data_IF_903181078588
#
_entry.id   IF_903181078588
#
_cell.length_a   1.000
_cell.length_b   1.000
_cell.length_c   1.000
_cell.angle_alpha   90.00
_cell.angle_beta   90.00
_cell.angle_gamma   90.00
#
_symmetry.space_group_name_H-M   'P 1'
#
loop_
_entity.id
_entity.type
_entity.pdbx_description
1 polymer ?
2 non-polymer ?
3 non-polymer ?
4 water ?
#
# COMPACT_ATOMS: atom_id res chain seq x y z
N UNK A 11 6.76 2.23 21.99
CA UNK A 11 7.51 3.00 20.94
C UNK A 11 8.68 3.75 21.59
N UNK A 12 9.74 3.99 20.81
CA UNK A 12 10.88 4.77 21.25
C UNK A 12 10.54 6.26 21.25
N UNK A 13 10.73 6.91 22.40
CA UNK A 13 10.60 8.35 22.50
C UNK A 13 11.94 8.96 22.11
N UNK A 14 11.94 9.81 21.07
CA UNK A 14 13.17 10.40 20.53
C UNK A 14 13.24 11.85 20.98
N UNK A 15 14.43 12.30 21.37
CA UNK A 15 14.61 13.68 21.83
C UNK A 15 14.66 14.60 20.61
N UNK A 16 13.99 15.78 20.61
CA UNK A 16 13.99 16.65 19.43
C UNK A 16 15.35 17.12 18.92
N UNK A 17 16.34 17.19 19.81
CA UNK A 17 17.69 17.58 19.44
C UNK A 17 18.36 16.52 18.54
N UNK A 18 17.81 15.30 18.46
CA UNK A 18 18.39 14.23 17.65
C UNK A 18 17.83 14.21 16.23
N UNK A 19 16.90 15.14 15.92
CA UNK A 19 16.16 15.18 14.67
C UNK A 19 16.35 16.54 14.00
N UNK A 20 16.69 16.55 12.71
CA UNK A 20 16.68 17.78 11.92
C UNK A 20 15.78 17.58 10.70
N UNK A 21 14.80 18.49 10.52
CA UNK A 21 13.95 18.53 9.35
C UNK A 21 14.65 19.28 8.21
N UNK A 22 14.62 18.74 6.99
CA UNK A 22 15.38 19.34 5.90
C UNK A 22 14.51 19.83 4.75
N UNK A 23 13.49 19.05 4.37
CA UNK A 23 12.72 19.34 3.16
C UNK A 23 11.33 18.75 3.32
N UNK A 24 10.31 19.51 2.91
CA UNK A 24 8.94 19.02 2.97
C UNK A 24 8.70 18.07 1.79
N UNK A 25 8.14 16.87 2.07
CA UNK A 25 7.93 15.82 1.08
C UNK A 25 6.49 15.31 1.09
N UNK A 26 5.57 16.01 1.80
CA UNK A 26 4.18 15.58 1.89
C UNK A 26 3.31 16.61 2.59
N UNK A 31 -0.66 18.85 9.82
CA UNK A 31 0.80 19.01 9.71
C UNK A 31 1.36 18.64 8.34
N UNK A 32 2.69 18.47 8.29
CA UNK A 32 3.46 18.18 7.09
C UNK A 32 4.31 16.93 7.33
N UNK A 33 4.89 16.41 6.23
CA UNK A 33 5.89 15.35 6.28
C UNK A 33 7.19 15.93 5.72
N UNK A 34 8.29 15.69 6.42
CA UNK A 34 9.61 16.15 6.00
C UNK A 34 10.55 14.96 5.81
N UNK A 35 11.49 15.11 4.89
CA UNK A 35 12.75 14.35 4.91
C UNK A 35 13.67 15.05 5.90
N UNK A 36 14.38 14.26 6.69
CA UNK A 36 15.33 14.80 7.63
C UNK A 36 16.37 13.76 8.04
N UNK A 37 17.10 14.08 9.13
CA UNK A 37 18.18 13.24 9.62
C UNK A 37 17.92 12.97 11.11
N UNK A 38 18.29 11.76 11.53
CA UNK A 38 18.19 11.27 12.90
C UNK A 38 19.60 10.90 13.38
N UNK A 39 20.00 11.52 14.53
CA UNK A 39 21.30 11.38 15.17
C UNK A 39 21.07 10.88 16.59
N UNK A 46 24.45 9.77 11.52
CA UNK A 46 23.17 10.36 11.06
C UNK A 46 22.54 9.35 10.10
N UNK A 47 21.20 9.23 10.12
CA UNK A 47 20.49 8.40 9.14
C UNK A 47 19.32 9.22 8.59
N UNK A 48 19.01 9.12 7.27
CA UNK A 48 17.83 9.79 6.72
C UNK A 48 16.55 9.18 7.30
N UNK A 49 15.57 10.04 7.55
CA UNK A 49 14.27 9.64 8.10
C UNK A 49 13.19 10.48 7.42
N UNK A 50 11.94 9.96 7.50
CA UNK A 50 10.78 10.80 7.22
C UNK A 50 10.14 11.19 8.54
N UNK A 51 9.57 12.38 8.58
CA UNK A 51 9.13 13.02 9.81
C UNK A 51 7.75 13.64 9.58
N UNK A 52 6.74 13.07 10.24
CA UNK A 52 5.38 13.59 10.15
C UNK A 52 5.05 14.37 11.41
N UNK A 53 4.56 15.61 11.28
CA UNK A 53 4.26 16.47 12.42
C UNK A 53 2.76 16.65 12.62
N UNK A 54 2.39 17.04 13.85
CA UNK A 54 1.02 17.41 14.17
C UNK A 54 1.01 18.83 14.72
N UNK A 55 0.16 19.70 14.13
CA UNK A 55 0.18 21.14 14.40
C UNK A 55 -0.57 21.45 15.71
N UNK A 56 -0.26 22.64 16.27
CA UNK A 56 -0.82 23.14 17.53
C UNK A 56 -2.35 23.24 17.42
N UNK A 57 -3.03 22.95 18.54
CA UNK A 57 -4.48 23.07 18.61
C UNK A 57 -5.20 21.81 18.15
N UNK A 58 -4.44 20.73 17.91
CA UNK A 58 -5.00 19.45 17.56
C UNK A 58 -6.02 19.07 18.64
N UNK A 59 -7.07 18.35 18.20
CA UNK A 59 -8.08 17.83 19.09
C UNK A 59 -7.64 16.52 19.74
N UNK A 60 -8.42 16.10 20.75
CA UNK A 60 -8.22 14.82 21.37
C UNK A 60 -8.27 13.68 20.35
N UNK A 61 -9.26 13.68 19.45
CA UNK A 61 -9.36 12.66 18.40
C UNK A 61 -8.13 12.67 17.48
N UNK A 62 -7.67 13.89 17.09
CA UNK A 62 -6.51 13.99 16.23
C UNK A 62 -5.29 13.35 16.91
N UNK A 63 -5.15 13.59 18.23
CA UNK A 63 -3.99 13.11 18.97
C UNK A 63 -4.03 11.57 19.06
N UNK A 64 -5.22 11.04 19.32
CA UNK A 64 -5.38 9.60 19.43
C UNK A 64 -5.10 8.98 18.06
N UNK A 65 -5.56 9.62 16.99
CA UNK A 65 -5.37 9.09 15.64
C UNK A 65 -3.90 9.18 15.22
N UNK A 66 -3.23 10.26 15.62
CA UNK A 66 -1.86 10.50 15.20
C UNK A 66 -0.93 9.52 15.91
N UNK A 67 -1.03 9.52 17.25
CA UNK A 67 -0.20 8.61 18.03
C UNK A 67 -0.67 7.17 17.81
N UNK A 68 -1.93 7.00 17.40
CA UNK A 68 -2.47 5.69 17.09
C UNK A 68 -1.72 5.04 15.90
N UNK A 69 -1.41 5.86 14.87
CA UNK A 69 -0.72 5.37 13.70
C UNK A 69 0.65 4.84 14.15
N UNK A 70 1.34 5.61 15.00
CA UNK A 70 2.66 5.20 15.48
C UNK A 70 2.55 3.92 16.32
N UNK A 71 1.51 3.88 17.19
CA UNK A 71 1.28 2.72 18.01
C UNK A 71 1.10 1.46 17.17
N UNK A 72 0.32 1.56 16.07
CA UNK A 72 0.13 0.41 15.17
C UNK A 72 1.47 0.04 14.54
N UNK A 73 2.15 1.05 13.99
CA UNK A 73 3.40 0.79 13.29
C UNK A 73 4.42 0.15 14.22
N UNK A 74 4.43 0.55 15.50
CA UNK A 74 5.34 -0.02 16.48
C UNK A 74 5.08 -1.50 16.83
N UNK A 75 3.91 -2.02 16.52
CA UNK A 75 3.60 -3.41 16.83
C UNK A 75 4.05 -4.34 15.70
N UNK A 76 4.63 -3.77 14.63
CA UNK A 76 4.98 -4.54 13.46
C UNK A 76 6.49 -4.57 13.26
N UNK A 77 6.98 -5.72 12.81
CA UNK A 77 8.39 -5.87 12.50
C UNK A 77 8.54 -6.79 11.29
N UNK A 78 8.52 -6.19 10.07
CA UNK A 78 8.51 -6.97 8.85
C UNK A 78 9.17 -6.17 7.73
N UNK A 79 9.94 -6.87 6.90
CA UNK A 79 10.69 -6.29 5.80
C UNK A 79 9.83 -5.41 4.90
N UNK A 80 8.54 -5.78 4.74
CA UNK A 80 7.69 -5.09 3.78
C UNK A 80 6.66 -4.17 4.45
N UNK A 81 6.94 -3.72 5.67
CA UNK A 81 6.14 -2.78 6.43
C UNK A 81 7.09 -1.67 6.88
N UNK A 82 6.72 -0.44 6.60
CA UNK A 82 7.54 0.69 6.97
C UNK A 82 7.92 0.60 8.45
N UNK A 83 9.20 0.83 8.72
CA UNK A 83 9.75 0.79 10.07
C UNK A 83 9.61 2.14 10.77
N UNK A 84 9.10 2.06 11.99
CA UNK A 84 9.04 3.19 12.89
C UNK A 84 10.37 3.35 13.60
N UNK A 85 10.98 4.54 13.54
CA UNK A 85 12.15 4.84 14.38
C UNK A 85 11.70 5.24 15.80
N UNK A 86 10.66 6.06 15.87
CA UNK A 86 10.14 6.48 17.16
C UNK A 86 9.23 7.69 17.01
N UNK A 87 8.91 8.29 18.16
CA UNK A 87 7.97 9.39 18.22
C UNK A 87 8.56 10.47 19.11
N UNK A 88 8.19 11.72 18.81
CA UNK A 88 8.29 12.81 19.76
C UNK A 88 6.88 13.12 20.23
N UNK A 89 6.57 12.80 21.48
CA UNK A 89 5.27 13.04 22.07
C UNK A 89 5.37 13.95 23.30
N UNK A 90 6.54 14.04 23.93
CA UNK A 90 6.71 14.83 25.15
C UNK A 90 6.87 16.31 24.82
N UNK A 91 7.26 16.60 23.57
CA UNK A 91 7.50 17.96 23.13
C UNK A 91 6.58 18.22 21.94
N UNK A 92 6.31 19.51 21.68
CA UNK A 92 5.42 19.94 20.63
C UNK A 92 6.25 20.78 19.65
N UNK A 93 6.03 20.65 18.32
CA UNK A 93 5.03 19.76 17.73
C UNK A 93 5.40 18.29 17.86
N UNK A 94 4.36 17.43 17.97
CA UNK A 94 4.59 16.00 18.04
C UNK A 94 4.99 15.49 16.67
N UNK A 95 5.79 14.40 16.65
CA UNK A 95 6.32 13.85 15.42
C UNK A 95 6.30 12.33 15.45
N UNK A 96 6.14 11.78 14.25
CA UNK A 96 6.37 10.37 13.98
C UNK A 96 7.56 10.31 13.02
N UNK A 97 8.55 9.49 13.37
CA UNK A 97 9.81 9.39 12.66
C UNK A 97 9.94 7.96 12.13
N UNK A 98 10.03 7.85 10.80
CA UNK A 98 10.16 6.54 10.17
C UNK A 98 11.43 6.45 9.33
N UNK A 99 11.71 5.25 8.86
CA UNK A 99 12.74 5.11 7.84
C UNK A 99 12.36 5.94 6.60
N UNK A 100 13.40 6.37 5.87
CA UNK A 100 13.22 7.16 4.66
C UNK A 100 13.33 6.22 3.47
N UNK A 101 12.36 6.34 2.57
CA UNK A 101 12.26 5.47 1.40
C UNK A 101 12.64 6.30 0.16
N UNK A 102 13.79 5.97 -0.42
CA UNK A 102 14.47 6.88 -1.33
C UNK A 102 13.69 7.15 -2.61
N UNK A 103 12.83 6.21 -3.02
CA UNK A 103 12.09 6.30 -4.26
C UNK A 103 10.63 6.70 -4.05
N UNK A 104 10.25 6.96 -2.81
CA UNK A 104 8.93 7.52 -2.53
C UNK A 104 7.75 6.59 -2.84
N UNK A 105 6.62 7.22 -3.17
CA UNK A 105 5.38 6.49 -3.36
C UNK A 105 5.42 5.70 -4.67
N UNK A 106 4.92 4.48 -4.61
CA UNK A 106 4.99 3.54 -5.71
C UNK A 106 4.22 4.05 -6.93
N UNK A 107 3.04 4.67 -6.75
CA UNK A 107 2.27 5.08 -7.91
C UNK A 107 3.06 6.10 -8.75
N UNK A 108 3.58 7.14 -8.08
CA UNK A 108 4.31 8.21 -8.75
C UNK A 108 5.60 7.66 -9.35
N UNK A 109 6.28 6.80 -8.60
CA UNK A 109 7.51 6.16 -9.02
C UNK A 109 7.28 5.38 -10.33
N UNK A 110 6.24 4.53 -10.39
CA UNK A 110 5.99 3.75 -11.60
C UNK A 110 5.76 4.69 -12.80
N UNK A 111 5.00 5.77 -12.57
CA UNK A 111 4.63 6.66 -13.66
C UNK A 111 5.83 7.44 -14.18
N UNK A 112 6.83 7.68 -13.31
CA UNK A 112 8.03 8.40 -13.71
C UNK A 112 9.08 7.45 -14.27
N UNK A 113 8.88 6.13 -14.14
CA UNK A 113 9.88 5.16 -14.57
C UNK A 113 9.25 4.18 -15.55
N UNK A 114 8.31 4.68 -16.37
CA UNK A 114 7.51 3.80 -17.21
C UNK A 114 8.41 2.97 -18.14
N UNK A 115 8.22 1.65 -18.11
CA UNK A 115 8.96 0.75 -18.99
C UNK A 115 10.39 0.41 -18.53
N UNK A 116 10.85 0.90 -17.37
CA UNK A 116 12.27 0.85 -17.03
C UNK A 116 12.68 -0.40 -16.23
N UNK A 117 11.72 -1.27 -15.89
CA UNK A 117 12.00 -2.48 -15.13
C UNK A 117 11.72 -3.76 -15.95
N UNK A 118 12.29 -4.88 -15.49
CA UNK A 118 11.96 -6.18 -16.04
C UNK A 118 10.65 -6.69 -15.44
N UNK A 119 10.03 -7.64 -16.16
CA UNK A 119 8.83 -8.27 -15.64
C UNK A 119 9.16 -8.91 -14.28
N UNK A 120 10.30 -9.59 -14.20
CA UNK A 120 10.69 -10.20 -12.94
C UNK A 120 10.79 -9.18 -11.81
N UNK A 121 11.35 -8.00 -12.08
CA UNK A 121 11.40 -6.97 -11.07
C UNK A 121 9.99 -6.58 -10.60
N UNK A 122 9.09 -6.31 -11.55
CA UNK A 122 7.72 -5.93 -11.22
C UNK A 122 7.06 -7.00 -10.36
N UNK A 123 7.21 -8.29 -10.74
CA UNK A 123 6.63 -9.37 -9.97
C UNK A 123 7.25 -9.45 -8.57
N UNK A 124 8.56 -9.21 -8.45
CA UNK A 124 9.18 -9.18 -7.15
C UNK A 124 8.69 -8.05 -6.24
N UNK A 125 8.31 -6.91 -6.84
CA UNK A 125 7.71 -5.82 -6.09
C UNK A 125 6.39 -6.33 -5.49
N UNK A 126 5.60 -6.99 -6.33
CA UNK A 126 4.31 -7.48 -5.88
C UNK A 126 4.46 -8.54 -4.78
N UNK A 127 5.46 -9.41 -4.89
CA UNK A 127 5.68 -10.42 -3.84
C UNK A 127 5.94 -9.74 -2.49
N UNK A 128 6.76 -8.70 -2.52
CA UNK A 128 7.03 -7.94 -1.31
C UNK A 128 5.78 -7.36 -0.67
N UNK A 129 4.96 -6.71 -1.53
CA UNK A 129 3.72 -6.14 -1.01
C UNK A 129 2.85 -7.24 -0.43
N UNK A 130 2.73 -8.36 -1.15
CA UNK A 130 1.91 -9.46 -0.66
C UNK A 130 2.42 -10.01 0.66
N UNK A 131 3.77 -10.10 0.81
CA UNK A 131 4.32 -10.60 2.07
C UNK A 131 3.98 -9.64 3.24
N UNK A 132 4.08 -8.34 2.99
CA UNK A 132 3.69 -7.37 4.00
C UNK A 132 2.23 -7.50 4.38
N UNK A 133 1.39 -7.63 3.33
CA UNK A 133 -0.04 -7.78 3.59
C UNK A 133 -0.39 -9.09 4.32
N UNK A 134 0.28 -10.19 3.98
CA UNK A 134 0.05 -11.43 4.71
C UNK A 134 0.37 -11.23 6.19
N UNK A 135 1.48 -10.57 6.49
CA UNK A 135 1.85 -10.28 7.87
C UNK A 135 0.78 -9.43 8.57
N UNK A 136 0.32 -8.34 7.94
CA UNK A 136 -0.71 -7.51 8.56
C UNK A 136 -1.97 -8.35 8.82
N UNK A 137 -2.40 -9.13 7.80
CA UNK A 137 -3.62 -9.93 7.94
C UNK A 137 -3.50 -10.88 9.11
N UNK A 138 -2.35 -11.56 9.18
CA UNK A 138 -2.14 -12.53 10.25
C UNK A 138 -1.99 -11.88 11.62
N UNK A 139 -1.56 -10.62 11.64
CA UNK A 139 -1.53 -9.83 12.88
C UNK A 139 -2.89 -9.21 13.20
N UNK A 140 -3.93 -9.59 12.41
CA UNK A 140 -5.29 -9.15 12.69
C UNK A 140 -5.48 -7.67 12.36
N UNK A 141 -4.76 -7.19 11.35
CA UNK A 141 -4.88 -5.82 10.90
C UNK A 141 -5.43 -5.78 9.48
N UNK A 142 -6.57 -5.08 9.31
CA UNK A 142 -7.21 -4.83 8.02
C UNK A 142 -6.83 -3.41 7.60
N UNK A 143 -6.18 -3.28 6.43
CA UNK A 143 -5.65 -1.99 6.02
C UNK A 143 -6.73 -1.01 5.55
N UNK A 144 -7.65 -1.48 4.70
CA UNK A 144 -8.79 -0.75 4.17
C UNK A 144 -8.43 0.22 3.05
N UNK A 145 -7.13 0.57 2.87
CA UNK A 145 -6.74 1.62 1.93
C UNK A 145 -5.49 1.18 1.19
N UNK A 146 -5.47 -0.09 0.76
CA UNK A 146 -4.32 -0.57 0.02
C UNK A 146 -4.41 -0.10 -1.43
N UNK A 147 -3.32 0.53 -1.88
CA UNK A 147 -3.21 1.15 -3.18
C UNK A 147 -1.74 1.46 -3.38
N UNK A 148 -1.33 1.64 -4.63
CA UNK A 148 0.07 1.95 -4.87
C UNK A 148 0.48 3.28 -4.20
N UNK A 149 -0.45 4.22 -4.03
CA UNK A 149 -0.07 5.52 -3.43
C UNK A 149 0.31 5.35 -1.96
N UNK A 150 -0.10 4.23 -1.36
CA UNK A 150 0.19 3.97 0.04
C UNK A 150 1.31 2.96 0.21
N UNK A 151 2.06 2.67 -0.85
CA UNK A 151 3.23 1.82 -0.81
C UNK A 151 4.47 2.69 -1.09
N UNK A 152 5.55 2.44 -0.35
CA UNK A 152 6.78 3.19 -0.53
C UNK A 152 7.88 2.26 -1.03
N UNK A 153 8.84 2.84 -1.75
CA UNK A 153 9.88 2.07 -2.43
C UNK A 153 11.27 2.58 -2.06
N UNK A 154 12.15 1.65 -1.63
CA UNK A 154 13.52 2.03 -1.30
C UNK A 154 14.48 1.80 -2.45
N UNK A 155 15.76 2.12 -2.18
CA UNK A 155 16.80 2.03 -3.19
C UNK A 155 17.21 0.58 -3.52
N UNK A 156 16.66 -0.44 -2.82
CA UNK A 156 16.78 -1.82 -3.21
C UNK A 156 15.50 -2.34 -3.92
N UNK A 157 14.62 -1.39 -4.31
CA UNK A 157 13.35 -1.69 -4.97
C UNK A 157 12.38 -2.46 -4.05
N UNK A 158 12.64 -2.39 -2.76
CA UNK A 158 11.79 -3.02 -1.78
C UNK A 158 10.56 -2.17 -1.60
N UNK A 159 9.39 -2.81 -1.71
CA UNK A 159 8.12 -2.13 -1.51
C UNK A 159 7.62 -2.43 -0.12
N UNK A 160 7.18 -1.37 0.58
CA UNK A 160 6.69 -1.49 1.94
C UNK A 160 5.34 -0.79 2.08
N UNK A 161 4.43 -1.49 2.73
CA UNK A 161 3.15 -0.93 3.06
C UNK A 161 3.31 0.18 4.09
N UNK A 162 2.63 1.30 3.83
CA UNK A 162 2.61 2.45 4.71
C UNK A 162 1.14 2.87 4.89
N UNK A 163 0.91 3.98 5.57
CA UNK A 163 -0.40 4.54 5.77
C UNK A 163 -1.23 3.66 6.69
N UNK A 164 -0.98 3.82 7.99
CA UNK A 164 -1.74 3.15 9.03
C UNK A 164 -2.62 4.20 9.70
N UNK A 165 -2.95 5.28 9.00
CA UNK A 165 -3.86 6.29 9.52
C UNK A 165 -5.17 5.67 10.00
N UNK A 166 -5.69 6.17 11.13
CA UNK A 166 -6.81 5.54 11.84
C UNK A 166 -8.15 6.02 11.27
N UNK A 167 -8.21 7.29 10.83
CA UNK A 167 -9.49 7.90 10.51
C UNK A 167 -9.68 8.00 8.99
N UNK A 168 -10.32 6.98 8.41
CA UNK A 168 -10.52 6.92 6.97
C UNK A 168 -12.00 6.64 6.69
N UNK A 169 -12.56 7.42 5.75
CA UNK A 169 -13.93 7.25 5.30
C UNK A 169 -13.90 6.89 3.81
N UNK A 170 -14.83 6.04 3.38
CA UNK A 170 -15.00 5.74 1.96
C UNK A 170 -15.47 6.99 1.22
N UNK A 171 -14.85 7.25 0.06
CA UNK A 171 -15.27 8.30 -0.87
C UNK A 171 -16.78 8.24 -1.10
N UNK A 172 -17.45 9.40 -1.04
CA UNK A 172 -18.86 9.54 -1.36
C UNK A 172 -19.79 8.77 -0.42
N UNK A 173 -19.34 8.47 0.81
CA UNK A 173 -20.10 7.60 1.70
C UNK A 173 -19.51 7.54 3.11
N UNK A 183 -8.72 10.84 5.64
CA UNK A 183 -8.44 10.46 4.25
C UNK A 183 -9.64 9.73 3.64
N UNK A 184 -9.92 10.01 2.37
CA UNK A 184 -10.96 9.30 1.65
C UNK A 184 -10.38 8.01 1.06
N UNK A 185 -11.07 6.88 1.26
CA UNK A 185 -10.72 5.63 0.63
C UNK A 185 -11.41 5.56 -0.73
N UNK A 186 -10.66 5.44 -1.84
CA UNK A 186 -11.29 5.48 -3.16
C UNK A 186 -12.11 4.22 -3.45
N UNK A 187 -13.29 4.45 -4.03
CA UNK A 187 -14.21 3.41 -4.44
C UNK A 187 -13.51 2.37 -5.30
N UNK A 188 -12.72 2.82 -6.30
CA UNK A 188 -12.30 1.93 -7.37
C UNK A 188 -11.14 1.01 -6.95
N UNK A 189 -10.64 1.17 -5.71
CA UNK A 189 -9.72 0.21 -5.13
C UNK A 189 -10.41 -0.72 -4.13
N UNK A 190 -11.71 -0.54 -3.89
CA UNK A 190 -12.39 -1.14 -2.77
C UNK A 190 -13.27 -2.30 -3.23
N UNK A 191 -13.31 -3.36 -2.40
CA UNK A 191 -14.09 -4.53 -2.71
C UNK A 191 -15.58 -4.23 -2.66
N UNK A 192 -16.38 -4.96 -3.46
CA UNK A 192 -17.84 -4.75 -3.46
C UNK A 192 -18.52 -4.77 -2.09
N UNK A 193 -18.16 -5.75 -1.25
CA UNK A 193 -18.83 -5.89 0.03
C UNK A 193 -18.49 -4.74 0.97
N UNK A 194 -17.28 -4.16 0.80
CA UNK A 194 -16.87 -3.04 1.63
C UNK A 194 -17.69 -1.79 1.27
N UNK A 195 -17.92 -1.60 -0.04
CA UNK A 195 -18.78 -0.54 -0.52
C UNK A 195 -20.24 -0.79 -0.12
N UNK A 196 -20.75 -1.99 -0.43
CA UNK A 196 -22.19 -2.20 -0.36
C UNK A 196 -22.65 -2.28 1.10
N UNK A 197 -21.87 -2.93 1.98
CA UNK A 197 -22.34 -3.08 3.37
C UNK A 197 -21.26 -2.87 4.44
N UNK A 198 -20.17 -2.19 4.06
CA UNK A 198 -19.17 -1.71 5.00
C UNK A 198 -18.39 -2.89 5.63
N UNK A 199 -18.27 -3.99 4.88
CA UNK A 199 -17.54 -5.15 5.40
C UNK A 199 -16.09 -5.12 4.90
N UNK A 200 -15.22 -4.60 5.76
CA UNK A 200 -13.80 -4.52 5.45
C UNK A 200 -13.08 -5.64 6.19
N UNK A 201 -12.39 -6.50 5.41
CA UNK A 201 -11.66 -7.61 5.97
C UNK A 201 -10.36 -7.81 5.17
N UNK A 202 -9.56 -8.78 5.62
CA UNK A 202 -8.40 -9.10 4.82
C UNK A 202 -8.77 -9.55 3.40
N UNK A 203 -9.97 -10.10 3.19
CA UNK A 203 -10.43 -10.49 1.86
C UNK A 203 -10.77 -9.27 1.00
N UNK A 204 -11.24 -8.17 1.63
CA UNK A 204 -11.37 -6.94 0.89
C UNK A 204 -10.01 -6.32 0.56
N UNK A 205 -9.04 -6.49 1.45
CA UNK A 205 -7.67 -6.07 1.13
C UNK A 205 -7.09 -6.87 -0.04
N UNK A 206 -7.45 -8.15 -0.17
CA UNK A 206 -7.00 -8.94 -1.31
C UNK A 206 -7.52 -8.35 -2.62
N UNK A 207 -8.82 -7.97 -2.64
CA UNK A 207 -9.36 -7.28 -3.80
C UNK A 207 -8.47 -6.08 -4.17
N UNK A 208 -8.20 -5.24 -3.16
CA UNK A 208 -7.38 -4.05 -3.36
C UNK A 208 -6.00 -4.47 -3.89
N UNK A 209 -5.45 -5.55 -3.34
CA UNK A 209 -4.14 -6.02 -3.82
C UNK A 209 -4.19 -6.35 -5.31
N UNK A 210 -5.29 -6.95 -5.77
CA UNK A 210 -5.41 -7.26 -7.19
C UNK A 210 -5.36 -5.96 -8.03
N UNK A 211 -5.99 -4.88 -7.54
CA UNK A 211 -5.88 -3.57 -8.17
C UNK A 211 -4.44 -3.05 -8.16
N UNK A 212 -3.72 -3.25 -7.03
CA UNK A 212 -2.30 -2.89 -6.97
C UNK A 212 -1.48 -3.70 -7.97
N UNK A 213 -1.77 -5.00 -8.13
CA UNK A 213 -1.11 -5.80 -9.17
C UNK A 213 -1.27 -5.12 -10.53
N UNK A 214 -2.47 -4.66 -10.84
CA UNK A 214 -2.74 -4.05 -12.13
C UNK A 214 -1.99 -2.70 -12.24
N UNK A 215 -1.98 -1.93 -11.15
CA UNK A 215 -1.20 -0.67 -11.12
C UNK A 215 0.27 -0.92 -11.44
N UNK A 216 0.83 -1.97 -10.82
CA UNK A 216 2.26 -2.23 -11.02
C UNK A 216 2.52 -2.68 -12.45
N UNK A 217 1.71 -3.64 -12.96
CA UNK A 217 1.99 -4.22 -14.27
C UNK A 217 1.72 -3.23 -15.42
N UNK A 218 0.99 -2.12 -15.12
CA UNK A 218 0.72 -1.09 -16.11
C UNK A 218 1.56 0.16 -15.89
N UNK A 219 2.50 0.13 -14.95
CA UNK A 219 3.31 1.31 -14.60
C UNK A 219 2.48 2.52 -14.16
N UNK A 220 1.46 2.26 -13.34
CA UNK A 220 0.71 3.39 -12.74
C UNK A 220 -0.49 3.89 -13.52
N UNK A 221 -1.02 3.02 -14.36
CA UNK A 221 -2.25 3.44 -15.05
C UNK A 221 -3.36 3.55 -13.99
N UNK A 222 -4.28 4.47 -14.23
CA UNK A 222 -5.41 4.64 -13.27
C UNK A 222 -6.48 3.61 -13.60
N UNK A 223 -6.84 2.78 -12.59
CA UNK A 223 -7.83 1.76 -12.78
C UNK A 223 -9.15 2.33 -13.31
N UNK A 224 -9.67 1.70 -14.36
CA UNK A 224 -10.97 2.01 -14.95
C UNK A 224 -10.94 3.37 -15.66
N UNK A 225 -9.76 3.98 -15.82
CA UNK A 225 -9.64 5.20 -16.60
C UNK A 225 -10.68 6.25 -16.18
N UNK A 226 -11.45 6.80 -17.15
CA UNK A 226 -12.29 7.94 -16.81
C UNK A 226 -13.70 7.51 -16.38
N UNK A 227 -13.96 6.19 -16.20
CA UNK A 227 -15.27 5.79 -15.69
C UNK A 227 -15.51 6.52 -14.37
N UNK A 228 -16.76 6.98 -14.13
CA UNK A 228 -17.16 7.50 -12.84
C UNK A 228 -17.22 6.38 -11.82
N UNK A 229 -17.30 6.76 -10.53
CA UNK A 229 -17.44 5.76 -9.48
C UNK A 229 -18.69 4.90 -9.69
N UNK A 230 -19.81 5.52 -10.12
CA UNK A 230 -21.04 4.74 -10.31
C UNK A 230 -20.88 3.80 -11.51
N UNK A 231 -20.18 4.26 -12.56
CA UNK A 231 -19.96 3.40 -13.72
C UNK A 231 -19.08 2.21 -13.36
N UNK A 232 -18.05 2.42 -12.53
CA UNK A 232 -17.19 1.33 -12.08
C UNK A 232 -17.97 0.28 -11.27
N UNK A 233 -18.79 0.79 -10.34
CA UNK A 233 -19.56 -0.12 -9.49
C UNK A 233 -20.58 -0.92 -10.30
N UNK A 234 -21.24 -0.27 -11.26
CA UNK A 234 -22.18 -0.97 -12.12
C UNK A 234 -21.47 -2.00 -13.01
N UNK A 235 -20.28 -1.63 -13.52
CA UNK A 235 -19.50 -2.54 -14.35
C UNK A 235 -19.10 -3.79 -13.55
N UNK A 236 -18.58 -3.55 -12.34
CA UNK A 236 -18.14 -4.66 -11.50
C UNK A 236 -19.33 -5.60 -11.20
N UNK A 237 -20.45 -5.00 -10.82
CA UNK A 237 -21.60 -5.83 -10.44
C UNK A 237 -22.17 -6.62 -11.61
N UNK A 238 -21.90 -6.12 -12.83
CA UNK A 238 -22.34 -6.79 -14.04
C UNK A 238 -21.30 -7.78 -14.56
N UNK A 239 -20.18 -7.96 -13.83
CA UNK A 239 -19.20 -8.98 -14.10
C UNK A 239 -17.98 -8.53 -14.89
N UNK A 240 -17.92 -7.25 -15.24
CA UNK A 240 -16.74 -6.74 -15.93
C UNK A 240 -15.59 -6.61 -14.96
N UNK A 241 -14.38 -6.78 -15.50
CA UNK A 241 -13.15 -6.59 -14.74
C UNK A 241 -12.14 -5.88 -15.63
N UNK A 242 -11.10 -5.35 -14.97
CA UNK A 242 -10.03 -4.65 -15.66
C UNK A 242 -9.41 -5.60 -16.70
N UNK A 243 -9.07 -5.07 -17.89
CA UNK A 243 -8.45 -5.88 -18.93
C UNK A 243 -6.98 -6.14 -18.64
N UNK A 244 -6.42 -7.09 -19.39
CA UNK A 244 -5.02 -7.45 -19.23
C UNK A 244 -4.14 -6.23 -19.48
N UNK A 245 -3.13 -5.97 -18.61
CA UNK A 245 -2.03 -5.05 -18.94
C UNK A 245 -1.29 -5.53 -20.16
N UNK A 246 -0.62 -4.59 -20.86
CA UNK A 246 0.28 -4.93 -21.96
C UNK A 246 1.43 -5.79 -21.40
N UNK A 247 1.83 -6.84 -22.14
CA UNK A 247 3.01 -7.63 -21.84
C UNK A 247 2.92 -8.25 -20.45
N UNK A 248 1.71 -8.62 -20.03
CA UNK A 248 1.47 -9.17 -18.71
C UNK A 248 1.55 -10.70 -18.75
N UNK A 249 2.36 -11.33 -17.87
CA UNK A 249 2.34 -12.78 -17.77
C UNK A 249 0.93 -13.31 -17.50
N UNK A 250 0.59 -14.37 -18.22
CA UNK A 250 -0.69 -15.00 -18.03
C UNK A 250 -0.96 -15.33 -16.56
N UNK A 251 0.04 -15.88 -15.87
CA UNK A 251 -0.13 -16.31 -14.49
C UNK A 251 -0.47 -15.12 -13.59
N UNK A 252 0.10 -13.96 -13.89
CA UNK A 252 -0.10 -12.75 -13.13
C UNK A 252 -1.51 -12.19 -13.36
N UNK A 253 -1.95 -12.19 -14.61
CA UNK A 253 -3.32 -11.77 -14.90
C UNK A 253 -4.34 -12.73 -14.29
N UNK A 254 -4.12 -14.05 -14.37
CA UNK A 254 -4.99 -15.00 -13.70
C UNK A 254 -5.10 -14.72 -12.20
N UNK A 255 -3.99 -14.43 -11.55
CA UNK A 255 -3.97 -14.19 -10.12
C UNK A 255 -4.74 -12.91 -9.78
N UNK A 256 -4.54 -11.81 -10.51
CA UNK A 256 -5.26 -10.58 -10.16
C UNK A 256 -6.76 -10.80 -10.38
N UNK A 257 -7.12 -11.57 -11.41
CA UNK A 257 -8.52 -11.88 -11.68
C UNK A 257 -9.18 -12.64 -10.54
N UNK A 258 -8.42 -13.56 -9.92
CA UNK A 258 -8.95 -14.32 -8.79
C UNK A 258 -9.14 -13.43 -7.56
N UNK A 259 -8.31 -12.39 -7.42
CA UNK A 259 -8.46 -11.42 -6.34
C UNK A 259 -9.78 -10.66 -6.46
N UNK A 260 -10.31 -10.57 -7.68
CA UNK A 260 -11.54 -9.82 -7.94
C UNK A 260 -12.77 -10.73 -8.04
N UNK A 261 -12.74 -11.94 -7.48
CA UNK A 261 -13.96 -12.74 -7.38
C UNK A 261 -14.99 -11.99 -6.52
N UNK A 262 -16.25 -11.93 -7.02
CA UNK A 262 -17.34 -11.35 -6.27
C UNK A 262 -17.47 -12.03 -4.90
N UNK A 263 -17.37 -13.35 -4.89
CA UNK A 263 -17.49 -14.14 -3.64
C UNK A 263 -16.14 -14.15 -2.89
N UNK A 264 -16.10 -13.54 -1.70
CA UNK A 264 -14.85 -13.48 -0.89
C UNK A 264 -14.19 -14.85 -0.75
N UNK A 265 -14.96 -15.90 -0.53
CA UNK A 265 -14.39 -17.23 -0.26
C UNK A 265 -13.61 -17.76 -1.47
N UNK A 266 -13.89 -17.21 -2.65
CA UNK A 266 -13.19 -17.69 -3.85
C UNK A 266 -11.92 -16.87 -4.10
N UNK A 267 -11.69 -15.80 -3.32
CA UNK A 267 -10.46 -15.05 -3.48
C UNK A 267 -9.32 -15.80 -2.79
N UNK A 268 -8.11 -15.71 -3.37
CA UNK A 268 -6.95 -16.26 -2.65
C UNK A 268 -6.72 -15.50 -1.34
N UNK A 269 -6.11 -16.18 -0.36
CA UNK A 269 -5.58 -15.50 0.80
C UNK A 269 -4.22 -14.92 0.44
N UNK A 270 -3.74 -13.97 1.25
CA UNK A 270 -2.38 -13.49 1.04
C UNK A 270 -1.41 -14.65 1.08
N UNK A 271 -1.64 -15.63 1.95
CA UNK A 271 -0.76 -16.80 2.00
C UNK A 271 -0.64 -17.43 0.61
N UNK A 272 -1.77 -17.56 -0.11
CA UNK A 272 -1.78 -18.18 -1.44
C UNK A 272 -1.02 -17.31 -2.43
N UNK A 273 -1.24 -15.99 -2.36
CA UNK A 273 -0.63 -15.03 -3.27
C UNK A 273 0.89 -15.10 -3.12
N UNK A 274 1.40 -15.07 -1.87
CA UNK A 274 2.84 -15.10 -1.66
C UNK A 274 3.43 -16.40 -2.22
N UNK A 275 2.74 -17.51 -1.95
CA UNK A 275 3.17 -18.83 -2.41
C UNK A 275 3.29 -18.86 -3.94
N UNK A 276 2.25 -18.36 -4.64
CA UNK A 276 2.21 -18.38 -6.10
C UNK A 276 3.30 -17.46 -6.67
N UNK A 277 3.42 -16.25 -6.12
CA UNK A 277 4.40 -15.31 -6.67
C UNK A 277 5.79 -15.88 -6.44
N UNK A 278 6.02 -16.51 -5.28
CA UNK A 278 7.33 -17.09 -5.02
C UNK A 278 7.68 -18.19 -6.04
N UNK A 279 6.69 -19.06 -6.35
CA UNK A 279 6.88 -20.11 -7.34
C UNK A 279 7.23 -19.51 -8.71
N UNK A 280 6.52 -18.44 -9.11
CA UNK A 280 6.77 -17.82 -10.41
C UNK A 280 8.18 -17.22 -10.47
N UNK A 281 8.61 -16.57 -9.38
CA UNK A 281 9.90 -15.92 -9.34
C UNK A 281 11.01 -16.97 -9.39
N UNK A 282 10.82 -18.10 -8.69
CA UNK A 282 11.85 -19.11 -8.63
C UNK A 282 11.96 -19.90 -9.95
N UNK A 283 10.90 -19.87 -10.79
CA UNK A 283 10.89 -20.49 -12.10
C UNK A 283 10.53 -19.39 -13.12
N UNK A 284 11.44 -18.40 -13.35
CA UNK A 284 11.07 -17.14 -14.01
C UNK A 284 10.66 -17.29 -15.47
N UNK A 285 11.01 -18.42 -16.12
CA UNK A 285 10.54 -18.70 -17.48
C UNK A 285 9.01 -18.81 -17.50
N UNK A 286 8.39 -19.11 -16.35
CA UNK A 286 6.93 -19.16 -16.24
C UNK A 286 6.29 -17.81 -16.59
N UNK A 287 7.04 -16.72 -16.44
CA UNK A 287 6.54 -15.37 -16.70
C UNK A 287 6.66 -14.96 -18.18
N UNK A 288 7.24 -15.80 -19.04
CA UNK A 288 7.39 -15.47 -20.46
C UNK A 288 6.09 -15.72 -21.23
N UNK A 289 5.20 -16.51 -20.62
CA UNK A 289 3.92 -16.82 -21.22
C UNK A 289 2.96 -15.67 -20.96
N UNK A 290 2.55 -14.92 -22.00
CA UNK A 290 1.84 -13.67 -21.81
C UNK A 290 0.34 -13.86 -22.09
N UNK A 291 -0.48 -13.15 -21.31
CA UNK A 291 -1.90 -13.00 -21.59
C UNK A 291 -2.06 -12.21 -22.89
N UNK A 292 -3.06 -12.61 -23.67
CA UNK A 292 -3.42 -11.89 -24.87
C UNK A 292 -3.86 -10.47 -24.50
N UNK A 293 -3.27 -9.48 -25.17
CA UNK A 293 -3.62 -8.09 -24.99
C UNK A 293 -4.67 -7.70 -26.06
X LIG B 1 -22.95 9.14 -21.02
X LIG B 1 -22.09 8.76 -22.07
X LIG B 1 -22.30 9.39 -19.73
X LIG B 1 -21.22 10.28 -19.79
X LIG C 1 -20.13 -2.16 -5.71
X LIG C 1 -19.72 -3.39 -6.27
X LIG C 1 -21.10 -2.26 -4.62
X LIG C 1 -22.07 -3.25 -4.91
X LIG D 1 9.42 -0.72 14.59
X LIG D 1 8.73 -0.54 13.33
X LIG D 1 10.50 -1.72 14.58
X LIG D 1 9.96 -3.02 14.48
X LIG E 1 -5.07 -13.84 4.82
X LIG E 1 -5.21 -13.24 3.55
X LIG E 1 -3.65 -14.16 5.13
X LIG E 1 -3.13 -15.20 4.34
X LIG F 1 9.86 7.83 2.85
X LIG F 1 4.19 7.31 6.93
X LIG F 1 3.49 7.07 8.09
X LIG F 1 6.22 9.68 3.59
X LIG F 1 3.81 7.72 9.26
X LIG F 1 9.27 8.70 2.01
X LIG F 1 6.02 8.49 5.72
X LIG F 1 5.25 8.23 6.94
X LIG F 1 1.99 7.81 0.84
X LIG F 1 7.22 7.89 5.49
X LIG F 1 7.96 8.11 4.29
X LIG F 1 9.21 7.56 3.99
X LIG F 1 8.09 9.32 2.20
X LIG F 1 4.39 10.06 4.89
X LIG F 1 5.46 9.46 4.73
X LIG F 1 5.71 10.67 2.63
X LIG F 1 5.05 10.07 1.40
X LIG F 1 3.94 9.12 1.74
X LIG F 1 2.97 8.94 0.59
X LIG F 1 7.44 9.02 3.33
X LIG F 1 9.94 8.99 0.89
X LIG F 1 9.48 10.00 -0.05
X LIG F 1 5.55 8.87 8.15
X LIG F 1 6.80 10.06 8.25
X LIG F 1 4.82 8.64 9.30
X LIG G 1 -16.32 -2.35 -6.85
X LIG G 1 -17.65 -2.06 -7.29
X LIG G 1 -15.42 -1.19 -7.05
X LIG G 1 -14.09 -1.47 -6.80
X LIG H 1 14.22 8.60 -16.33
X LIG H 1 12.88 8.24 -16.04
X LIG H 1 15.19 8.13 -15.32
X LIG H 1 14.82 6.97 -14.54
X LIG I 1 -21.43 10.30 -11.99
X LIG I 1 -22.17 11.27 -11.28
X LIG I 1 -22.07 8.97 -12.20
X LIG I 1 -21.97 8.38 -13.48
#
# INVERSE_FOLDING_TARGET
>A
GDPNQAVLKFTTEIHPSCVTRQKVIGAGEFGEVYKGMLKTSSGKKEVPVAIKTLKAGYTEKQRVDFLGEAGIMGQFSHHNIIRLEGVISKYKPMMIITEYMENGALDKFLREKDGEFSVLQLVGMLRGIAAGMKYLANMNYVHRDLAARNILVNSNLVCKVSDFGLSRVLEDDPEATYTTSGGKIPIRWTAPEAISYRKFTSASDVWSFGIVMWEVMTYGERPYWELSNHEVMKAINDGFRLPTPMDCPSAIYQLMMQCWQQERARRPKFADIVSILDKLIRAPDSLKTLADFDPRVSIRLPSTSG
>B hetero
1 EDO C1 O1 C2 O2
>C hetero
1 EDO C1 O1 C2 O2
>D hetero
1 EDO C1 O1 C2 O2
>E hetero
1 EDO C1 O1 C2 O2
>F hetero
1 QRR N1 C7 C8 N2 C9 C1 C5 C6 N3 C4 C3 C2 N4 O C12 C13 C14 C15 C16 C17 N C C11 CL C10
>G hetero
1 EDO C1 O1 C2 O2
>H hetero
1 EDO C1 O1 C2 O2
>I hetero
1 EDO C1 O1 C2 O2
#
